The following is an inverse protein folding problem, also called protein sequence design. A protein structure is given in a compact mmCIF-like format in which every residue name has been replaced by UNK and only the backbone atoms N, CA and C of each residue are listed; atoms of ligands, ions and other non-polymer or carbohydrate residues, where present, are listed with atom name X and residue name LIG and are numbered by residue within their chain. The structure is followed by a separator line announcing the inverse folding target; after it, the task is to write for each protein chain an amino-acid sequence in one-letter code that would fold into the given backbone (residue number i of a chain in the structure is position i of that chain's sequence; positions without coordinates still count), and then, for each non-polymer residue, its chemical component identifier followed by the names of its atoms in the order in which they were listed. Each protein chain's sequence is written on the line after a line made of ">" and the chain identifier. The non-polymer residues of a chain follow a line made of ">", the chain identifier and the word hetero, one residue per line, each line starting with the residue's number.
data_IF_768741012098
#
_entry.id   IF_768741012098
#
_cell.length_a   1.000
_cell.length_b   1.000
_cell.length_c   1.000
_cell.angle_alpha   90.00
_cell.angle_beta   90.00
_cell.angle_gamma   90.00
#
_symmetry.space_group_name_H-M   'P 1'
#
loop_
_entity.id
_entity.type
_entity.pdbx_description
1 polymer ?
#
# COMPACT_ATOMS: atom_id res chain seq x y z
N UNK A 1 4.53 7.04 -9.33
CA UNK A 1 5.28 8.46 -9.14
C UNK A 1 4.93 9.48 -8.65
N UNK A 2 4.76 10.24 -9.31
CA UNK A 2 3.70 11.62 -9.35
C UNK A 2 2.92 11.84 -8.11
N UNK A 3 2.00 10.89 -8.46
CA UNK A 3 0.98 10.39 -7.16
C UNK A 3 2.02 10.93 -5.87
N UNK A 4 2.86 9.83 -5.61
CA UNK A 4 3.38 9.57 -4.36
C UNK A 4 4.47 10.98 -4.04
N UNK A 5 4.56 11.53 -4.80
CA UNK A 5 5.55 12.90 -4.35
C UNK A 5 4.37 13.63 -3.98
N UNK A 6 3.45 13.90 -4.12
CA UNK A 6 2.16 14.87 -4.31
C UNK A 6 1.82 14.51 -2.51
N UNK A 7 1.57 12.83 -2.33
CA UNK A 7 1.37 12.16 -1.31
C UNK A 7 2.21 12.67 -0.19
N UNK A 8 3.56 12.74 -0.79
CA UNK A 8 4.72 13.23 0.62
C UNK A 8 4.60 14.80 0.58
N UNK A 9 5.14 15.47 -0.07
CA UNK A 9 4.44 17.05 0.19
C UNK A 9 3.25 17.24 0.98
N UNK A 10 2.11 16.56 0.56
CA UNK A 10 1.01 16.72 1.71
C UNK A 10 0.95 16.57 2.87
N UNK A 11 1.92 15.42 3.40
CA UNK A 11 2.35 14.80 4.40
C UNK A 11 3.23 16.10 5.24
N UNK A 12 4.41 16.21 4.45
CA UNK A 12 5.31 17.51 5.03
C UNK A 12 4.33 18.75 5.13
N UNK A 13 3.69 19.33 3.84
CA UNK A 13 2.83 20.11 5.19
C UNK A 13 1.87 19.83 6.28
N UNK A 14 1.18 19.16 5.73
CA UNK A 14 -0.13 18.40 7.50
C UNK A 14 1.14 18.24 8.61
N UNK A 15 2.19 17.75 8.33
CA UNK A 15 3.45 18.00 9.48
C UNK A 15 4.00 19.05 10.14
N UNK A 16 4.45 19.78 9.10
CA UNK A 16 4.44 21.47 9.75
C UNK A 16 3.05 22.11 10.31
N UNK A 17 2.03 21.64 9.80
CA UNK A 17 0.83 22.30 10.47
C UNK A 17 0.29 21.81 11.99
N UNK A 18 0.84 20.68 12.07
CA UNK A 18 1.13 19.96 13.81
C UNK A 18 2.02 20.10 14.54
N UNK A 19 1.67 20.44 15.54
CA UNK A 19 2.81 21.06 16.49
C UNK A 19 3.88 19.91 17.16
N UNK A 20 2.93 19.03 17.10
CA UNK A 20 3.69 17.30 17.76
C UNK A 20 3.29 16.40 16.58
N UNK A 21 4.47 15.64 16.49
CA UNK A 21 5.06 14.39 15.98
C UNK A 21 4.11 12.94 16.03
N UNK A 22 3.19 13.14 17.50
CA UNK A 22 2.84 12.13 18.05
C UNK A 22 1.10 12.28 17.36
N UNK A 23 0.82 13.64 17.11
CA UNK A 23 -0.83 14.34 16.53
C UNK A 23 -0.89 13.45 15.18
N UNK A 24 0.46 13.96 13.80
CA UNK A 24 0.52 13.54 12.92
C UNK A 24 0.28 11.64 12.86
N UNK A 25 1.25 11.22 13.71
CA UNK A 25 1.42 9.64 13.53
C UNK A 25 0.20 9.14 14.30
N UNK A 26 -1.02 9.87 15.00
CA UNK A 26 -2.03 9.63 15.20
C UNK A 26 -3.14 9.32 14.10
N UNK A 27 -3.02 10.62 13.37
CA UNK A 27 -3.54 10.82 12.23
C UNK A 27 -3.66 9.91 11.07
N UNK A 28 -2.26 9.69 11.13
CA UNK A 28 -1.87 8.61 9.91
C UNK A 28 -2.27 7.25 10.10
N UNK A 29 -2.46 7.00 11.37
CA UNK A 29 -2.68 5.78 11.74
C UNK A 29 -4.16 5.14 12.33
N UNK A 30 -4.60 6.39 12.41
CA UNK A 30 -6.96 6.70 11.97
C UNK A 30 -6.47 6.41 10.44
N UNK A 31 -5.83 7.03 9.72
CA UNK A 31 -6.60 6.82 8.41
C UNK A 31 -6.07 6.15 7.80
N UNK A 32 -5.28 5.35 8.07
CA UNK A 32 -4.83 3.98 7.49
C UNK A 32 -5.99 2.97 8.33
N UNK A 33 -6.29 3.03 9.62
CA UNK A 33 -7.60 2.23 9.80
C UNK A 33 -8.73 2.05 9.14
N UNK A 34 -8.92 2.59 8.93
CA UNK A 34 -10.11 3.91 8.01
C UNK A 34 -9.95 2.58 6.65
N UNK A 35 -8.68 2.98 6.13
CA UNK A 35 -8.76 3.17 4.77
C UNK A 35 -8.84 0.93 4.63
N UNK A 36 -8.23 0.53 5.52
CA UNK A 36 -8.32 -0.61 6.03
C UNK A 36 -9.30 -1.47 6.08
N UNK A 37 -10.46 -0.90 6.43
CA UNK A 37 -11.60 -1.05 6.89
C UNK A 37 -12.33 -0.85 5.73
N UNK A 38 -12.69 0.15 4.88
CA UNK A 38 -13.00 0.03 3.50
C UNK A 38 -12.73 -0.70 2.69
N UNK A 39 -11.22 -1.50 2.64
CA UNK A 39 -10.62 -2.17 1.71
C UNK A 39 -11.34 -3.65 2.30
N UNK A 40 -11.46 -3.62 3.27
CA UNK A 40 -12.07 -5.44 3.75
C UNK A 40 -13.89 -5.46 3.46
N UNK A 41 -14.44 -4.10 4.00
CA UNK A 41 -15.73 -4.18 3.57
C UNK A 41 -15.81 -4.31 2.25
N UNK A 42 -15.09 -3.75 1.25
CA UNK A 42 -14.94 -3.91 -0.61
C UNK A 42 -15.33 -5.39 -0.50
N UNK A 43 -13.75 -6.02 -0.24
CA UNK A 43 -13.64 -7.29 -0.78
C UNK A 43 -14.71 -8.19 -0.03
N UNK A 44 -15.16 -8.22 1.43
CA UNK A 44 -16.55 -9.10 1.40
C UNK A 44 -17.86 -8.82 1.11
N UNK A 45 -18.16 -7.48 0.30
CA UNK A 45 -18.92 -7.62 -0.79
C UNK A 45 -18.99 -7.34 -2.10
N UNK A 46 -17.84 -8.08 -2.76
CA UNK A 46 -17.53 -7.65 -3.76
C UNK A 46 -18.08 -8.83 -5.02
N UNK A 47 -18.35 -9.45 -4.08
CA UNK A 47 -19.52 -10.78 -5.09
C UNK A 47 -20.71 -10.13 -5.51
N UNK A 48 -21.39 -9.02 -4.98
CA UNK A 48 -22.41 -8.16 -4.79
C UNK A 48 -22.21 -7.05 -5.95
N UNK A 49 -21.03 -6.68 -5.53
CA UNK A 49 -20.50 -5.07 -6.06
C UNK A 49 -20.15 -5.32 -7.75
N UNK A 50 -20.48 -5.21 -8.89
CA UNK A 50 -19.92 -5.02 -9.86
C UNK A 50 -18.98 -4.19 -10.11
N UNK A 51 -17.99 -4.74 -10.71
CA UNK A 51 -16.71 -3.61 -10.63
C UNK A 51 -16.57 -2.79 -12.21
N UNK A 52 -16.07 -1.66 -12.28
CA UNK A 52 -16.18 -0.88 -13.05
C UNK A 52 -15.50 -1.21 -14.83
N UNK A 53 -14.43 -1.56 -14.29
CA UNK A 53 -13.71 -2.68 -15.71
C UNK A 53 -13.41 -1.15 -16.74
N UNK A 54 -13.04 -0.32 -16.45
CA UNK A 54 -11.80 1.13 -16.62
C UNK A 54 -10.99 0.42 -17.65
N UNK A 55 -11.59 1.02 -18.86
CA UNK A 55 -10.73 0.65 -20.23
C UNK A 55 -9.84 2.02 -20.78
N UNK A 56 -10.38 3.23 -19.83
CA UNK A 56 -9.74 4.73 -20.50
C UNK A 56 -8.16 4.90 -19.82
N UNK A 57 -7.64 5.40 -20.77
CA UNK A 57 -5.85 4.95 -20.14
C UNK A 57 -5.94 6.60 -19.26
N UNK A 58 -6.92 7.70 -19.51
CA UNK A 58 -7.12 8.99 -19.12
C UNK A 58 -7.32 8.77 -17.75
N UNK A 59 -8.46 7.59 -17.17
CA UNK A 59 -9.25 7.36 -16.05
C UNK A 59 -7.99 6.78 -14.99
N UNK A 60 -7.30 5.70 -15.34
CA UNK A 60 -6.60 4.88 -15.40
C UNK A 60 -5.08 5.75 -14.64
N UNK A 61 -4.93 6.80 -15.11
CA UNK A 61 -3.61 7.66 -14.71
C UNK A 61 -4.19 8.57 -13.79
N UNK A 62 -5.62 9.26 -13.44
CA UNK A 62 -6.02 9.69 -12.74
C UNK A 62 -6.11 8.77 -11.23
N UNK A 63 -6.68 7.73 -11.76
CA UNK A 63 -7.07 7.08 -10.25
C UNK A 63 -5.37 6.35 -10.00
N UNK A 64 -4.34 5.93 -10.55
CA UNK A 64 -3.01 5.74 -10.40
C UNK A 64 -2.11 7.01 -8.99
N UNK A 65 -2.41 8.12 -9.95
CA UNK A 65 -1.93 9.60 -9.47
C UNK A 65 -2.72 9.65 -8.07
N UNK A 66 -4.04 9.72 -8.08
CA UNK A 66 -4.68 9.20 -6.43
C UNK A 66 -4.60 8.16 -5.61
N UNK A 67 -4.14 6.85 -6.21
CA UNK A 67 -3.90 5.68 -5.44
C UNK A 67 -2.04 5.88 -4.87
N UNK A 68 -1.19 6.58 -5.95
CA UNK A 68 -0.33 7.07 -5.19
C UNK A 68 -0.08 7.80 -4.31
N UNK A 69 -0.93 9.00 -4.33
CA UNK A 69 -0.75 9.69 -3.26
C UNK A 69 -1.54 9.89 -2.05
N UNK A 70 -2.56 8.67 -2.23
CA UNK A 70 -3.27 8.11 -0.55
C UNK A 70 -1.80 7.11 -0.21
N UNK A 71 -1.41 6.35 -0.63
CA UNK A 71 -0.65 5.28 -0.93
C UNK A 71 0.41 6.04 0.28
N UNK A 72 1.13 7.51 -0.22
CA UNK A 72 2.72 7.83 0.19
C UNK A 72 1.85 8.50 1.56
N UNK A 73 1.02 9.00 1.17
CA UNK A 73 0.81 10.12 2.50
C UNK A 73 0.09 8.88 3.31
N UNK A 74 -0.14 7.78 3.27
CA UNK A 74 -0.44 6.74 4.66
C UNK A 74 0.75 6.22 5.04
N UNK A 75 1.81 5.66 4.05
CA UNK A 75 2.82 5.03 4.22
C UNK A 75 2.91 4.15 4.67
N UNK A 76 1.82 3.22 3.94
CA UNK A 76 1.41 2.05 3.25
C UNK A 76 2.46 1.03 2.50
N UNK A 77 2.93 1.91 2.05
CA UNK A 77 3.50 1.37 0.46
C UNK A 77 2.32 0.52 -0.57
N UNK A 78 1.36 0.63 -0.24
CA UNK A 78 0.26 0.50 -1.10
C UNK A 78 -0.49 -1.21 -1.41
N UNK A 79 0.21 -2.03 -1.09
CA UNK A 79 0.12 -3.39 -1.06
C UNK A 79 -1.48 -3.72 -0.95
N UNK A 80 -2.47 -3.73 0.04
CA UNK A 80 -3.40 -4.44 -0.07
C UNK A 80 -4.61 -2.97 -0.61
N UNK A 81 -4.20 -1.71 -0.66
CA UNK A 81 -5.14 -0.37 -1.07
C UNK A 81 -5.05 -0.88 -3.23
N UNK A 82 -3.98 -1.09 -3.47
CA UNK A 82 -3.57 -1.12 -4.78
C UNK A 82 -4.76 -3.01 -5.10
N UNK A 83 -4.21 -3.50 -4.22
CA UNK A 83 -5.20 -4.78 -4.79
C UNK A 83 -6.97 -4.41 -5.02
N UNK A 84 -7.11 -3.84 -3.68
CA UNK A 84 -8.47 -3.58 -4.14
C UNK A 84 -9.31 -2.35 -5.10
N UNK A 85 -8.32 -1.46 -5.20
CA UNK A 85 -8.42 -1.01 -6.83
C UNK A 85 -7.94 -1.50 -8.08
N UNK A 86 -7.78 -2.56 -8.12
CA UNK A 86 -7.53 -3.63 -8.90
C UNK A 86 -8.52 -4.23 -8.96
N UNK A 87 -9.00 -4.62 -8.38
CA UNK A 87 -10.47 -5.73 -8.10
C UNK A 87 -11.70 -4.49 -8.64
N UNK A 88 -11.76 -3.94 -8.01
CA UNK A 88 -12.48 -2.83 -8.47
C UNK A 88 -12.90 -1.73 -9.66
N UNK A 89 -11.83 -0.69 -9.69
CA UNK A 89 -12.14 0.08 -10.92
C UNK A 89 -11.62 -1.00 -12.18
N UNK A 90 -10.74 -1.89 -12.41
CA UNK A 90 -9.97 -2.99 -13.22
C UNK A 90 -10.86 -3.97 -14.12
N UNK A 91 -11.82 -4.65 -12.29
CA UNK A 91 -12.30 -5.95 -12.90
C UNK A 91 -11.50 -7.23 -12.94
N UNK A 92 -10.24 -7.05 -11.95
CA UNK A 92 -9.31 -8.32 -12.12
C UNK A 92 -9.80 -9.05 -10.90
N UNK A 93 -9.56 -10.54 -11.25
CA UNK A 93 -9.28 -11.60 -9.89
C UNK A 93 -7.96 -11.64 -8.84
N UNK A 94 -8.30 -11.29 -7.90
CA UNK A 94 -7.25 -11.66 -7.07
C UNK A 94 -5.69 -11.61 -7.33
N UNK A 95 -5.61 -13.07 -7.96
CA UNK A 95 -4.82 -13.35 -8.56
C UNK A 95 -3.82 -12.93 -9.14
N UNK A 96 -4.54 -12.00 -10.08
CA UNK A 96 -4.20 -10.85 -11.05
C UNK A 96 -4.11 -10.14 -10.85
N UNK A 97 -4.84 -8.90 -9.34
CA UNK A 97 -4.69 -7.87 -8.75
C UNK A 97 -3.04 -7.57 -7.94
N UNK A 98 -3.14 -9.01 -7.23
CA UNK A 98 -2.29 -8.97 -6.29
C UNK A 98 -0.96 -8.98 -7.41
N UNK A 99 -0.60 -9.69 -8.26
CA UNK A 99 0.85 -9.58 -9.76
C UNK A 99 0.94 -8.36 -10.15
N UNK A 100 -0.21 -7.47 -10.38
CA UNK A 100 0.08 -6.37 -10.81
C UNK A 100 0.11 -5.46 -9.66
N UNK A 101 -0.28 -5.51 -8.49
CA UNK A 101 0.33 -4.59 -7.04
C UNK A 101 1.62 -4.87 -6.96
N UNK A 102 2.76 -5.82 -6.99
CA UNK A 102 3.67 -5.82 -6.54
C UNK A 102 4.59 -5.23 -8.16
N UNK A 103 4.12 -5.34 -9.44
CA UNK A 103 4.59 -4.83 -10.18
C UNK A 103 4.13 -2.88 -10.16
N UNK A 104 3.31 -2.41 -9.77
CA UNK A 104 3.32 -1.36 -9.31
C UNK A 104 3.71 -0.78 -7.97
N UNK A 105 4.37 -1.41 -7.15
CA UNK A 105 5.08 -1.63 -5.97
C UNK A 105 6.69 -1.01 -6.83
N UNK A 106 6.97 -2.05 -7.68
CA UNK A 106 8.68 -2.10 -8.03
C UNK A 106 9.09 -0.90 -8.84
N UNK A 107 7.70 -0.56 -9.67
CA UNK A 107 7.95 1.19 -9.85
C UNK A 107 8.10 2.21 -9.40
N UNK A 108 7.25 2.11 -8.13
CA UNK A 108 7.08 2.80 -7.66
C UNK A 108 8.37 3.57 -6.44
N UNK A 109 8.79 1.95 -6.04
CA UNK A 109 10.04 2.10 -5.16
C UNK A 109 11.43 2.09 -6.21
N UNK A 110 11.43 1.86 -7.26
CA UNK A 110 12.45 2.00 -8.32
C UNK A 110 12.72 3.89 -8.29
N UNK A 111 11.10 4.51 -8.15
CA UNK A 111 11.18 6.09 -8.60
C UNK A 111 11.92 6.72 -7.53
N UNK A 112 11.22 5.68 -6.24
CA UNK A 112 11.57 6.72 -4.77
C UNK A 112 13.12 6.61 -4.84
N UNK A 113 13.89 5.47 -5.22
CA UNK A 113 15.21 5.06 -5.07
C UNK A 113 16.06 6.41 -5.47
N UNK A 114 15.71 6.51 -6.75
CA UNK A 114 16.40 7.59 -7.79
C UNK A 114 15.95 9.29 -7.37
N UNK A 115 14.58 8.96 -6.69
CA UNK A 115 14.48 10.74 -6.21
C UNK A 115 15.60 10.49 -4.70
N UNK A 116 15.30 9.62 -3.71
CA UNK A 116 16.86 10.08 -2.78
C UNK A 116 18.02 9.95 -3.14
N UNK A 117 18.49 9.23 -4.31
CA UNK A 117 19.88 9.40 -5.12
C UNK A 117 19.80 10.86 -5.51
N UNK A 118 19.26 11.64 -6.40
CA UNK A 118 19.06 12.96 -7.17
C UNK A 118 19.19 13.97 -6.28
N UNK A 119 18.39 13.74 -4.51
CA UNK A 119 17.82 14.53 -4.00
C UNK A 119 19.02 14.73 -2.61
N UNK A 120 19.81 13.79 -2.73
CA UNK A 120 21.27 13.26 -1.73
C UNK A 120 20.62 12.96 -0.10
N UNK A 121 19.38 12.82 -0.13
CA UNK A 121 18.32 12.96 0.89
C UNK A 121 18.53 10.87 1.60
N UNK A 122 19.44 10.17 1.21
CA UNK A 122 20.03 8.98 1.16
C UNK A 122 19.76 8.87 3.40
N UNK A 123 19.29 8.61 4.02
CA UNK A 123 18.62 7.94 5.38
C UNK A 123 19.89 6.93 5.95
N UNK A 124 20.72 7.55 6.91
CA UNK A 124 21.36 6.76 7.76
C UNK A 124 21.07 5.19 7.62
N UNK A 125 21.63 3.97 7.05
CA UNK A 125 21.39 2.86 7.60
C UNK A 125 22.80 1.85 8.07
N UNK A 126 22.41 1.15 8.90
CA UNK A 126 23.18 -0.37 8.64
C UNK A 126 22.97 -1.09 7.68
N UNK A 127 24.52 -1.49 7.01
CA UNK A 127 24.29 -2.34 5.90
C UNK A 127 24.02 -3.78 6.31
N UNK A 128 24.23 -4.24 7.85
CA UNK A 128 23.68 -5.57 8.38
C UNK A 128 22.36 -5.86 8.17
N UNK A 129 21.34 -4.62 8.25
CA UNK A 129 19.72 -4.65 8.66
C UNK A 129 19.32 -4.54 6.80
N UNK A 130 20.28 -4.13 6.06
CA UNK A 130 19.81 -3.76 4.64
C UNK A 130 20.82 -5.44 3.77
N UNK A 131 21.18 -6.04 4.10
CA UNK A 131 21.49 -7.35 3.74
C UNK A 131 20.19 -8.35 4.28
N UNK A 132 19.96 -8.78 5.62
CA UNK A 132 19.25 -9.24 6.24
C UNK A 132 17.78 -9.31 5.62
N UNK A 133 17.36 -8.19 5.56
CA UNK A 133 16.49 -7.63 4.79
C UNK A 133 16.31 -8.00 3.85
N UNK A 134 17.18 -7.84 2.37
CA UNK A 134 17.42 -8.02 0.71
C UNK A 134 17.15 -9.69 1.06
N UNK A 135 18.13 -10.54 1.91
CA UNK A 135 18.25 -11.66 1.70
C UNK A 135 16.86 -12.35 2.22
N UNK A 136 15.69 -11.37 3.42
CA UNK A 136 14.29 -11.95 3.43
C UNK A 136 13.60 -11.69 2.76
N UNK A 137 13.40 -10.95 1.65
CA UNK A 137 12.32 -10.53 0.83
C UNK A 137 12.94 -11.29 -0.52
N UNK A 138 14.42 -11.72 -0.69
CA UNK A 138 14.15 -12.58 -1.94
C UNK A 138 13.60 -14.14 -1.77
N UNK A 139 14.16 -14.52 -0.55
CA UNK A 139 13.88 -16.00 0.16
C UNK A 139 12.07 -15.57 -0.30
N UNK A 140 11.64 -14.51 0.54
CA UNK A 140 10.26 -14.86 0.52
C UNK A 140 9.07 -14.60 -0.33
N UNK A 141 10.00 -14.22 -1.45
CA UNK A 141 9.35 -13.61 -3.07
C UNK A 141 9.31 -15.32 -3.66
N UNK A 142 10.83 -15.92 -3.64
CA UNK A 142 10.65 -17.53 -3.63
C UNK A 142 9.31 -18.28 -3.69
N UNK A 143 9.29 -18.36 -1.93
CA UNK A 143 8.24 -19.15 -1.52
C UNK A 143 7.01 -18.44 -1.56
N UNK A 144 7.06 -17.39 -1.78
CA UNK A 144 5.10 -16.69 -1.88
C UNK A 144 4.73 -16.80 -3.39
N UNK A 145 5.95 -16.89 -4.41
CA UNK A 145 5.68 -17.22 -5.63
C UNK A 145 5.55 -18.94 -5.61
N UNK A 146 6.05 -19.67 -5.38
CA UNK A 146 5.70 -21.33 -5.33
C UNK A 146 4.44 -21.53 -4.81
N UNK A 147 3.73 -20.87 -3.69
CA UNK A 147 3.14 -20.96 -2.70
C UNK A 147 1.67 -20.22 -3.44
N UNK A 148 2.36 -19.41 -4.28
CA UNK A 148 0.49 -18.66 -5.44
C UNK A 148 0.77 -19.66 -7.09
N UNK A 149 1.55 -20.30 -7.24
CA UNK A 149 1.21 -21.21 -7.96
C UNK A 149 0.07 -22.61 -7.73
N UNK A 150 0.11 -22.98 -6.46
CA UNK A 150 -0.54 -24.02 -6.08
C UNK A 150 -1.71 -23.74 -5.45
N UNK A 151 -2.13 -22.25 -5.02
CA UNK A 151 -2.98 -21.68 -4.18
C UNK A 151 -3.84 -21.33 -5.28
N UNK A 152 -5.73 -20.78 -5.48
CA UNK A 152 -7.01 -20.18 -5.68
C UNK A 152 -7.31 -19.45 -5.70
N UNK A 153 -7.90 -18.68 -6.58
CA UNK A 153 -7.95 -17.20 -6.40
C UNK A 153 -9.10 -16.68 -4.84
N UNK A 154 -9.59 -17.65 -4.50
CA UNK A 154 -9.85 -17.66 -3.25
C UNK A 154 -9.19 -18.15 -1.81
N UNK A 155 -8.38 -18.69 -2.61
CA UNK A 155 -7.15 -18.84 -0.87
C UNK A 155 -6.67 -16.79 -1.14
N UNK A 156 -6.13 -16.93 -1.96
CA UNK A 156 -5.66 -14.92 -2.16
C UNK A 156 -6.68 -14.37 -1.83
N UNK A 157 -7.97 -14.07 -2.15
CA UNK A 157 -8.82 -13.47 -1.70
C UNK A 157 -8.83 -13.88 0.37
N UNK A 158 -8.59 -15.02 0.83
CA UNK A 158 -9.03 -14.78 2.08
C UNK A 158 -7.50 -14.57 3.02
N UNK A 159 -6.28 -14.82 2.09
CA UNK A 159 -5.18 -14.41 2.63
C UNK A 159 -4.69 -12.73 2.44
N UNK A 160 -5.69 -11.97 1.26
CA UNK A 160 -6.04 -10.45 1.55
C UNK A 160 -6.54 -10.17 2.58
N UNK A 161 -7.67 -11.04 2.90
CA UNK A 161 -8.68 -10.52 3.90
C UNK A 161 -7.97 -10.34 4.88
N UNK A 162 -7.21 -11.86 5.41
CA UNK A 162 -6.32 -12.04 6.50
C UNK A 162 -5.49 -10.79 7.12
N UNK A 163 -4.86 -10.38 5.96
CA UNK A 163 -3.41 -9.04 6.43
C UNK A 163 -4.06 -8.55 6.46
N UNK A 164 -5.14 -7.86 5.71
CA UNK A 164 -5.75 -6.26 5.68
C UNK A 164 -6.16 -6.37 7.00
N UNK A 165 -7.10 -7.08 7.74
CA UNK A 165 -7.22 -7.80 9.07
C UNK A 165 -6.27 -7.23 10.05
N UNK A 166 -5.70 -7.79 10.23
CA UNK A 166 -3.99 -7.59 10.78
C UNK A 166 -3.43 -6.47 10.52
N UNK A 167 -3.02 -5.23 9.23
CA UNK A 167 -2.99 -4.11 9.45
C UNK A 167 -4.21 -3.41 10.07
N UNK A 168 -5.38 -3.52 10.08
CA UNK A 168 -6.21 -2.78 10.53
C UNK A 168 -5.77 -2.86 12.02
N UNK A 169 -5.87 -3.51 12.32
CA UNK A 169 -5.50 -3.91 14.14
C UNK A 169 -4.33 -3.09 15.15
N UNK A 170 -3.57 -3.37 13.81
CA UNK A 170 -2.02 -2.77 14.40
C UNK A 170 -2.37 -1.51 14.02
N UNK A 171 -2.79 -0.86 13.27
CA UNK A 171 -3.36 0.65 12.81
C UNK A 171 -3.73 1.21 13.96
N UNK A 172 -4.89 0.37 14.12
CA UNK A 172 -5.66 1.17 15.65
C UNK A 172 -5.21 0.97 16.80
N UNK A 173 -3.99 0.03 17.31
CA UNK A 173 -3.41 0.15 18.22
C UNK A 173 -2.68 0.97 18.06
N UNK A 174 -1.93 1.55 16.99
CA UNK A 174 -1.02 2.72 17.24
C UNK A 174 -1.68 3.78 17.17
N UNK A 175 -3.01 4.10 16.58
CA UNK A 175 -3.42 5.26 16.87
C UNK A 175 -4.06 5.64 18.19
N UNK A 176 -4.63 4.15 18.96
CA UNK A 176 -4.40 4.62 20.22
C UNK A 176 -2.94 4.66 21.13
N UNK A 177 -2.07 4.20 21.18
CA UNK A 177 -0.75 4.56 21.37
C UNK A 177 0.04 6.20 21.09
N UNK A 178 -0.48 6.92 20.01
CA UNK A 178 -0.30 8.42 19.87
C UNK A 178 -1.43 8.96 20.49
N UNK A 179 -2.10 8.30 20.98
CA UNK A 179 -3.16 9.29 21.61
C UNK A 179 -3.29 9.74 23.22
N UNK A 180 -2.51 8.66 23.76
CA UNK A 180 -1.93 8.23 24.87
C UNK A 180 -0.70 8.82 25.00
#
# INVERSE_FOLDING_TARGET
>A
VFGGIIGKDLLELTANAFETESMLGAMQSILLAVTMVIVIIYICIKSKVRSMNIKNALVSVVIGLLLGAISSYVGIGGGPLNVAVLLFFFGMDAKTAAKNSIFIIVFSQLASIFMCLFTHTVPEFSWFYLILMSVGGILGAMLGNWISKRIDNRAVEFLLKLLTLFVAIISVINAINYLN
#
